data_IF_083610692707
#
_entry.id   IF_083610692707
#
_cell.length_a   1.000
_cell.length_b   1.000
_cell.length_c   1.000
_cell.angle_alpha   90.00
_cell.angle_beta   90.00
_cell.angle_gamma   90.00
#
_symmetry.space_group_name_H-M   'P 1'
#
loop_
_entity.id
_entity.type
_entity.pdbx_description
1 polymer ?
#
# COMPACT_ATOMS: atom_id res chain seq x y z
N UNK A 1 -12.65 1.85 -17.46
CA UNK A 1 -12.51 0.85 -16.01
C UNK A 1 -12.48 2.07 -15.42
N UNK A 2 -13.69 1.86 -14.29
CA UNK A 2 -13.83 2.44 -13.24
C UNK A 2 -12.74 1.87 -11.85
N UNK A 3 -11.47 2.06 -11.74
CA UNK A 3 -10.70 1.74 -10.51
C UNK A 3 -10.76 2.80 -9.22
N UNK A 4 -11.13 1.70 -8.40
CA UNK A 4 -11.28 2.59 -6.81
C UNK A 4 -9.86 2.38 -6.13
N UNK A 5 -9.34 3.20 -5.70
CA UNK A 5 -8.21 3.35 -4.55
C UNK A 5 -8.29 2.99 -3.26
N UNK A 6 -8.71 2.42 -2.19
CA UNK A 6 -9.27 1.81 -0.96
C UNK A 6 -8.72 1.81 -0.13
N UNK A 7 -9.29 2.25 1.52
CA UNK A 7 -8.08 1.58 2.45
C UNK A 7 -8.33 0.64 3.23
N UNK A 8 -8.63 -0.46 2.03
CA UNK A 8 -9.32 -1.69 2.71
C UNK A 8 -10.38 -2.05 3.35
N UNK A 9 -11.25 -0.65 3.44
CA UNK A 9 -12.55 -1.15 4.07
C UNK A 9 -13.43 -1.65 3.54
N UNK A 10 -14.32 -3.00 4.26
CA UNK A 10 -14.56 -4.35 3.03
C UNK A 10 -15.77 -3.56 2.18
N UNK A 11 -16.57 -2.46 2.61
CA UNK A 11 -17.79 -2.15 1.48
C UNK A 11 -17.52 -2.13 0.35
N UNK A 12 -16.06 -1.82 -0.02
CA UNK A 12 -15.49 -1.78 -1.32
C UNK A 12 -15.21 -2.87 -2.35
N UNK A 13 -15.18 -3.92 -1.64
CA UNK A 13 -15.20 -5.45 -2.02
C UNK A 13 -16.02 -6.25 -2.87
N UNK A 14 -16.83 -5.25 -2.64
CA UNK A 14 -18.33 -6.08 -3.03
C UNK A 14 -19.10 -4.95 -4.50
N UNK A 15 -17.86 -4.07 -4.80
CA UNK A 15 -18.66 -3.20 -5.82
C UNK A 15 -17.75 -2.68 -7.16
N UNK A 16 -16.76 -3.99 -7.19
CA UNK A 16 -15.62 -3.56 -8.43
C UNK A 16 -15.09 -4.85 -8.53
N UNK A 17 -15.05 -5.21 -9.78
CA UNK A 17 -14.20 -6.96 -10.55
C UNK A 17 -12.55 -6.05 -9.59
N UNK A 18 -12.53 -5.30 -9.39
CA UNK A 18 -10.81 -4.73 -9.56
C UNK A 18 -10.57 -4.08 -8.59
N UNK A 19 -9.63 -4.28 -7.58
CA UNK A 19 -9.47 -3.19 -6.12
C UNK A 19 -8.03 -2.96 -6.02
N UNK A 20 -7.72 -1.44 -6.71
CA UNK A 20 -5.56 -1.14 -6.11
C UNK A 20 -6.33 -0.66 -4.27
N UNK A 21 -5.28 -1.36 -3.47
CA UNK A 21 -4.96 -0.79 -2.37
C UNK A 21 -3.96 0.53 -2.30
N UNK A 22 -4.69 1.22 -1.51
CA UNK A 22 -3.33 2.83 -1.53
C UNK A 22 -2.18 2.13 -0.41
N UNK A 23 -1.30 2.23 -0.92
CA UNK A 23 0.16 1.95 -0.22
C UNK A 23 0.06 3.17 1.07
N UNK A 24 0.14 4.13 1.07
CA UNK A 24 -0.13 4.77 2.22
C UNK A 24 -0.76 4.25 3.30
N UNK A 25 -1.78 3.90 2.95
CA UNK A 25 -2.92 3.08 4.08
C UNK A 25 -2.63 1.96 4.67
N UNK A 26 -1.76 0.97 3.48
CA UNK A 26 -0.98 0.13 4.17
C UNK A 26 -0.11 0.35 5.16
N UNK A 27 0.66 1.45 4.96
CA UNK A 27 1.80 1.73 5.52
C UNK A 27 1.66 1.87 6.76
N UNK A 28 0.32 2.73 7.07
CA UNK A 28 -0.15 3.36 8.31
C UNK A 28 -0.57 1.82 9.43
N UNK A 29 -1.05 0.74 9.09
CA UNK A 29 -0.57 -0.60 10.08
C UNK A 29 0.95 -1.02 10.53
N UNK A 30 1.95 -0.88 9.58
CA UNK A 30 3.37 -0.66 10.38
C UNK A 30 3.31 0.30 11.35
N UNK A 31 3.20 1.78 11.33
CA UNK A 31 3.18 2.71 12.19
C UNK A 31 2.78 2.65 12.95
N UNK A 32 2.05 1.72 13.63
CA UNK A 32 1.34 1.51 14.81
C UNK A 32 2.10 0.49 15.31
N UNK A 33 3.00 -0.43 14.68
CA UNK A 33 3.95 -1.33 15.96
C UNK A 33 4.74 -0.88 16.62
N UNK A 34 4.53 -0.35 17.65
CA UNK A 34 5.15 0.29 18.49
C UNK A 34 6.37 -0.19 19.72
N UNK A 35 7.31 -0.71 18.66
CA UNK A 35 8.58 -1.68 19.80
C UNK A 35 8.63 -1.08 20.96
N UNK A 36 9.41 -0.91 22.45
CA UNK A 36 10.58 -0.60 23.18
C UNK A 36 11.60 -1.43 23.32
N UNK A 37 11.66 -1.73 22.15
CA UNK A 37 12.60 -2.79 22.42
C UNK A 37 13.86 -2.41 21.04
N UNK A 38 14.84 -1.71 21.17
CA UNK A 38 15.64 -1.08 20.24
C UNK A 38 16.19 -1.76 18.87
N UNK A 39 15.99 -3.08 18.72
CA UNK A 39 16.47 -4.10 17.66
C UNK A 39 15.46 -3.83 16.70
N UNK A 40 13.75 -4.16 17.67
CA UNK A 40 13.05 -4.52 16.86
C UNK A 40 12.71 -2.89 16.05
N UNK A 41 12.88 -2.26 16.80
CA UNK A 41 12.35 -0.32 16.14
C UNK A 41 13.49 -0.39 14.88
N UNK A 42 14.65 -0.74 14.99
CA UNK A 42 15.49 -0.96 13.71
C UNK A 42 14.88 -2.34 12.74
N UNK A 43 14.79 -2.94 13.16
CA UNK A 43 13.81 -4.24 11.81
C UNK A 43 12.58 -3.22 11.51
N UNK A 44 12.25 -2.73 12.03
CA UNK A 44 10.79 -1.82 11.63
C UNK A 44 10.76 -0.78 10.68
N UNK A 45 12.13 0.29 11.02
CA UNK A 45 12.53 1.08 10.09
C UNK A 45 12.91 1.02 9.23
N UNK A 46 14.07 0.15 9.17
CA UNK A 46 14.53 -0.98 7.68
C UNK A 46 13.53 -1.18 7.03
N UNK A 47 12.54 -2.20 7.47
CA UNK A 47 11.49 -2.39 6.41
C UNK A 47 10.75 -1.29 5.92
N UNK A 48 9.94 -0.45 7.06
CA UNK A 48 9.33 1.24 5.88
C UNK A 48 10.36 1.17 4.92
N UNK A 49 11.76 1.68 5.30
CA UNK A 49 12.61 2.39 3.95
C UNK A 49 12.54 1.26 2.68
N UNK A 50 12.30 -0.09 2.80
CA UNK A 50 12.46 -1.07 1.68
C UNK A 50 10.91 -1.24 1.10
N UNK A 51 10.15 -1.03 1.64
CA UNK A 51 8.89 -0.82 1.71
C UNK A 51 8.34 0.46 0.82
N UNK A 52 8.99 1.57 1.06
CA UNK A 52 9.15 2.69 -0.14
C UNK A 52 9.59 2.46 -1.36
N UNK A 53 11.12 2.30 -0.94
CA UNK A 53 11.88 1.84 -2.45
C UNK A 53 10.61 1.01 -3.07
N UNK A 54 10.30 -0.17 -2.88
CA UNK A 54 9.00 -1.09 -3.80
C UNK A 54 8.05 -0.21 -4.25
N UNK A 55 7.61 0.76 -3.45
CA UNK A 55 6.66 1.66 -3.63
C UNK A 55 7.11 2.68 -4.88
N UNK A 56 8.44 3.12 -4.86
CA UNK A 56 9.01 4.19 -5.85
C UNK A 56 8.75 3.29 -6.92
N UNK A 57 9.89 2.11 -6.95
CA UNK A 57 9.86 1.33 -8.44
C UNK A 57 8.74 0.92 -9.02
N UNK A 58 7.84 0.84 -7.95
CA UNK A 58 6.21 0.39 -8.64
C UNK A 58 5.83 1.76 -10.00
N UNK A 59 6.00 3.32 -8.92
CA UNK A 59 6.13 4.18 -9.48
C UNK A 59 6.70 4.75 -10.67
N UNK A 60 7.98 3.84 -11.11
CA UNK A 60 8.93 4.23 -12.16
C UNK A 60 8.50 2.92 -13.53
N UNK A 61 7.86 1.82 -12.88
CA UNK A 61 7.70 0.75 -13.67
C UNK A 61 5.98 1.75 -14.44
N UNK A 62 5.65 2.76 -13.87
CA UNK A 62 4.16 3.27 -14.79
C UNK A 62 4.79 3.37 -16.07
N UNK A 63 6.02 4.24 -16.18
CA UNK A 63 6.37 5.11 -16.82
C UNK A 63 6.75 4.46 -18.32
N UNK A 64 7.65 3.08 -18.14
CA UNK A 64 7.79 2.10 -18.51
C UNK A 64 8.01 0.45 -18.64
N UNK A 65 6.50 0.24 -18.68
CA UNK A 65 5.94 -0.91 -17.87
C UNK A 65 6.50 -2.21 -19.22
N UNK A 66 7.18 -3.49 -18.49
CA UNK A 66 8.13 -4.57 -18.93
C UNK A 66 7.80 -5.29 -18.15
N UNK A 67 7.82 -6.78 -19.10
CA UNK A 67 7.24 -8.13 -18.30
C UNK A 67 8.73 -8.45 -17.42
N UNK A 68 9.75 -8.05 -17.77
CA UNK A 68 10.96 -8.33 -17.19
C UNK A 68 11.05 -8.13 -15.60
N UNK A 69 10.24 -6.50 -15.86
CA UNK A 69 10.59 -5.49 -14.83
C UNK A 69 9.20 -6.13 -13.19
N UNK A 70 7.87 -6.08 -14.17
CA UNK A 70 6.89 -6.52 -13.43
C UNK A 70 7.22 -8.48 -12.92
N UNK A 71 7.63 -8.77 -13.34
CA UNK A 71 8.35 -10.38 -12.72
C UNK A 71 9.12 -10.11 -11.35
N UNK A 72 10.19 -9.00 -12.00
CA UNK A 72 11.29 -8.75 -11.11
C UNK A 72 10.25 -7.96 -9.74
N UNK A 73 9.46 -7.24 -9.97
CA UNK A 73 9.12 -6.45 -8.76
C UNK A 73 8.07 -7.46 -8.06
N UNK A 74 7.18 -8.06 -8.99
CA UNK A 74 6.33 -9.51 -8.30
C UNK A 74 7.14 -10.18 -7.03
N UNK A 75 8.26 -10.69 -7.57
CA UNK A 75 9.43 -11.71 -6.89
C UNK A 75 9.96 -11.01 -6.08
N UNK A 76 10.21 -9.62 -5.58
CA UNK A 76 10.87 -8.45 -4.82
C UNK A 76 10.02 -8.44 -3.82
N UNK A 77 8.55 -8.26 -4.03
CA UNK A 77 7.21 -7.88 -2.99
C UNK A 77 7.27 -8.94 -2.39
N UNK A 78 7.22 -10.36 -2.97
CA UNK A 78 6.92 -11.76 -2.11
C UNK A 78 8.12 -11.93 -1.27
N UNK A 79 9.37 -11.47 -1.95
CA UNK A 79 10.66 -11.98 -1.07
C UNK A 79 10.69 -11.09 0.27
N UNK A 80 10.09 -9.95 -0.24
CA UNK A 80 9.91 -8.76 1.08
C UNK A 80 9.34 -8.99 2.38
N UNK A 81 7.74 -9.35 1.88
CA UNK A 81 6.84 -9.83 2.52
C UNK A 81 6.54 -11.00 3.20
N UNK A 82 7.38 -11.94 2.94
CA UNK A 82 7.63 -13.47 3.45
C UNK A 82 8.34 -13.96 4.40
N UNK A 83 9.98 -13.58 3.81
CA UNK A 83 11.10 -13.27 4.92
C UNK A 83 10.73 -12.90 6.20
N UNK A 84 11.09 -13.52 7.27
CA UNK A 84 10.95 -13.39 8.32
C UNK A 84 11.92 -12.69 9.17
N UNK A 85 11.67 -11.00 9.61
CA UNK A 85 12.28 -10.20 10.68
C UNK A 85 13.20 -10.92 11.86
N UNK A 86 12.25 -11.62 12.65
CA UNK A 86 12.30 -11.97 14.01
C UNK A 86 11.56 -11.34 14.94
N UNK A 87 10.97 -10.25 14.28
CA UNK A 87 10.47 -9.45 14.87
C UNK A 87 8.52 -9.72 14.31
N UNK A 88 8.22 -10.62 15.74
CA UNK A 88 6.67 -11.29 15.46
C UNK A 88 5.99 -10.44 14.95
N UNK A 89 5.37 -9.12 15.28
CA UNK A 89 4.32 -8.41 15.31
C UNK A 89 4.70 -7.90 13.68
N UNK A 90 5.75 -7.41 13.16
CA UNK A 90 6.36 -7.11 11.92
C UNK A 90 6.39 -8.19 10.93
N UNK A 91 6.32 -9.57 11.33
CA UNK A 91 6.14 -10.61 10.59
C UNK A 91 4.86 -11.02 10.78
N UNK A 92 4.15 -10.93 11.41
CA UNK A 92 2.38 -11.21 11.24
C UNK A 92 1.88 -10.17 10.33
N UNK A 93 2.06 -8.58 10.26
CA UNK A 93 1.84 -7.95 9.58
C UNK A 93 1.74 -7.75 8.05
N UNK A 94 3.96 -8.07 8.26
CA UNK A 94 3.82 -8.68 7.02
C UNK A 94 3.04 -9.62 6.31
N UNK A 95 2.35 -11.10 6.98
CA UNK A 95 1.65 -11.90 6.20
C UNK A 95 0.58 -11.61 6.07
N UNK A 96 0.10 -10.56 6.74
CA UNK A 96 -1.34 -9.57 6.18
C UNK A 96 -1.53 -8.73 5.33
N UNK A 97 -0.29 -8.16 4.60
CA UNK A 97 -0.15 -7.61 3.47
C UNK A 97 0.27 -8.53 2.52
N UNK A 98 0.84 -9.84 2.38
CA UNK A 98 1.38 -10.43 1.71
C UNK A 98 0.17 -10.83 0.88
N UNK A 99 -0.97 -11.62 1.69
CA UNK A 99 -2.31 -11.96 1.41
C UNK A 99 -3.61 -10.97 0.17
N UNK A 100 -3.18 -9.47 0.35
CA UNK A 100 -3.66 -8.78 -0.33
C UNK A 100 -2.21 -8.24 -1.70
N UNK A 101 -1.25 -8.97 -2.48
CA UNK A 101 -0.34 -8.80 -3.22
C UNK A 101 -1.37 -8.42 -4.69
N UNK A 102 -2.67 -8.97 -4.98
CA UNK A 102 -3.25 -8.52 -6.30
C UNK A 102 -3.49 -7.44 -5.78
N UNK A 103 -4.17 -6.59 -5.05
CA UNK A 103 -4.62 -5.34 -4.88
C UNK A 103 -3.65 -4.04 -4.53
N UNK A 104 -2.57 -5.08 -4.10
CA UNK A 104 -1.20 -4.12 -3.83
C UNK A 104 -0.28 -3.68 -5.39
N UNK A 105 -0.47 -5.14 -5.66
CA UNK A 105 0.44 -4.90 -7.09
C UNK A 105 -0.77 -4.97 -8.31
N UNK A 106 -1.93 -4.08 -8.09
CA UNK A 106 -2.71 -4.43 -9.40
C UNK A 106 -2.34 -3.11 -10.52
N UNK A 107 -0.83 -2.01 -10.14
CA UNK A 107 -0.54 -1.28 -11.19
C UNK A 107 0.33 -2.22 -11.97
N UNK A 108 0.46 -3.26 -11.65
CA UNK A 108 1.49 -4.19 -12.62
C UNK A 108 0.56 -4.29 -13.59
N UNK A 109 -0.55 -4.58 -13.76
CA UNK A 109 -1.62 -5.59 -14.82
C UNK A 109 -2.22 -3.88 -15.38
N UNK A 110 -2.29 -2.59 -14.66
CA UNK A 110 -2.67 -1.78 -14.62
C UNK A 110 -2.04 -0.01 -14.54
N UNK A 111 -0.89 -0.06 -15.34
CA UNK A 111 -0.13 1.44 -14.75
C UNK A 111 -0.35 2.65 -14.75
N UNK A 112 -1.74 2.64 -15.48
CA UNK A 112 -2.11 3.93 -15.58
C UNK A 112 -2.98 4.72 -14.04
N UNK A 113 -2.79 3.37 -13.18
CA UNK A 113 -3.48 3.74 -11.79
C UNK A 113 -2.58 4.22 -10.77
N UNK A 114 -2.92 5.16 -9.86
CA UNK A 114 -2.12 5.88 -8.54
C UNK A 114 -2.02 4.71 -7.83
N UNK A 115 -0.59 5.00 -7.24
CA UNK A 115 -0.38 4.17 -5.78
C UNK A 115 -0.71 4.64 -4.73
N UNK A 116 -1.21 5.90 -4.60
CA UNK A 116 -2.04 6.44 -3.53
C UNK A 116 -3.01 7.38 -3.96
N UNK A 117 -3.62 7.19 -3.00
CA UNK A 117 -5.47 7.99 -3.35
C UNK A 117 -5.36 9.78 -3.67
N UNK A 118 -4.50 10.22 -3.56
CA UNK A 118 -4.14 11.68 -3.31
C UNK A 118 -5.29 12.66 -3.73
N UNK A 119 -5.69 12.15 -5.20
CA UNK A 119 -6.58 13.21 -5.34
C UNK A 119 -7.91 12.58 -4.92
N UNK A 120 -8.38 11.42 -4.61
CA UNK A 120 -9.77 11.00 -3.48
C UNK A 120 -9.85 11.40 -2.38
N UNK A 121 -8.54 11.23 -1.39
CA UNK A 121 -8.42 12.01 -0.17
C UNK A 121 -8.43 13.65 -0.35
N UNK A 122 -7.96 14.29 -1.25
CA UNK A 122 -8.04 15.45 -1.52
C UNK A 122 -9.53 15.73 -1.64
N UNK A 123 -10.50 15.57 -2.45
CA UNK A 123 -11.70 15.28 -3.10
C UNK A 123 -12.77 15.05 -1.23
N UNK A 124 -12.40 14.01 -0.72
CA UNK A 124 -13.10 14.04 0.28
C UNK A 124 -12.69 15.32 1.31
N UNK A 125 -11.45 15.40 1.93
CA UNK A 125 -10.98 16.97 2.52
C UNK A 125 -11.31 17.67 2.19
N UNK A 126 -11.85 18.27 0.89
CA UNK A 126 -12.65 19.40 0.36
C UNK A 126 -14.37 19.81 0.39
N UNK A 127 -14.65 17.98 0.54
CA UNK A 127 -15.95 18.12 0.68
C UNK A 127 -16.52 18.06 2.50
N UNK A 128 -15.51 17.46 3.34
CA UNK A 128 -15.54 17.20 4.77
C UNK A 128 -15.65 18.85 5.03
N UNK A 129 -14.77 19.78 4.48
CA UNK A 129 -14.22 21.33 4.82
C UNK A 129 -15.57 22.14 4.30
N UNK A 130 -16.66 21.70 3.00
CA UNK A 130 -17.48 21.98 2.43
C UNK A 130 -18.57 22.00 3.62
N UNK A 131 -18.45 20.88 4.70
CA UNK A 131 -19.49 20.47 4.96
C UNK A 131 -19.60 21.15 6.60
N UNK A 132 -18.28 21.05 7.00
CA UNK A 132 -18.07 22.03 7.86
C UNK A 132 -18.26 23.37 8.12
N UNK A 133 -18.18 24.22 6.86
CA UNK A 133 -18.78 25.34 6.23
C UNK A 133 -20.34 25.26 6.66
N UNK A 134 -20.88 24.68 6.44
CA UNK A 134 -22.41 24.78 6.25
C UNK A 134 -23.09 24.58 7.35
N UNK A 135 -22.13 23.70 8.19
CA UNK A 135 -22.42 23.69 9.94
C UNK A 135 -22.02 24.91 11.28
N UNK A 136 -21.83 26.24 10.74
CA UNK A 136 -21.74 27.58 11.54
C UNK A 136 -22.77 28.08 11.49
#
# INVERSE_FOLDING_TARGET
>A
MQTLISDDAPTFKLLTDELALCWVHEERHYKKLTSKVNDHQKLLEQFLDDFWVTSRELLAYRDAPTLSTEQRLRSEFLRAFTTESGYQQLDERKRLTATKILELLLVLKHPELPLHNNPAELAARTMLRSIDLIRE
#
